data_IF_089926826880
#
_entry.id   IF_089926826880
#
_cell.length_a   1.000
_cell.length_b   1.000
_cell.length_c   1.000
_cell.angle_alpha   90.00
_cell.angle_beta   90.00
_cell.angle_gamma   90.00
#
_symmetry.space_group_name_H-M   'P 1'
#
loop_
_entity.id
_entity.type
_entity.pdbx_description
1 polymer ?
#
# COMPACT_ATOMS: atom_id res chain seq x y z
N UNK A 1 -28.55 1.75 21.56
CA UNK A 1 -29.23 1.59 19.81
C UNK A 1 -28.25 1.26 19.31
N UNK A 2 -27.40 -0.01 19.58
CA UNK A 2 -25.95 -0.62 18.96
C UNK A 2 -26.40 -0.73 17.51
N UNK A 3 -25.56 0.11 16.64
CA UNK A 3 -25.18 -0.49 15.24
C UNK A 3 -24.20 -1.52 14.78
N UNK A 4 -25.05 -2.71 15.00
CA UNK A 4 -23.99 -3.62 14.71
C UNK A 4 -23.94 -3.20 12.90
N UNK A 5 -22.95 -3.28 12.74
CA UNK A 5 -22.61 -3.31 11.14
C UNK A 5 -23.18 -4.45 10.19
N UNK A 6 -23.45 -4.35 8.90
CA UNK A 6 -24.07 -5.31 8.12
C UNK A 6 -23.24 -6.27 7.98
N UNK A 7 -23.87 -7.76 8.63
CA UNK A 7 -22.66 -9.27 7.70
C UNK A 7 -22.48 -8.97 6.34
N UNK A 8 -21.70 -8.36 5.97
CA UNK A 8 -21.23 -8.65 4.13
C UNK A 8 -20.49 -7.44 3.86
N UNK A 9 -20.21 -6.45 4.31
CA UNK A 9 -18.88 -5.71 4.07
C UNK A 9 -18.05 -6.43 4.43
N UNK A 10 -16.95 -7.51 2.73
CA UNK A 10 -16.11 -8.03 3.08
C UNK A 10 -14.93 -7.00 3.21
N UNK A 11 -14.61 -7.26 4.23
CA UNK A 11 -13.05 -6.12 4.40
C UNK A 11 -12.09 -6.64 3.88
N UNK A 12 -11.29 -5.76 2.88
CA UNK A 12 -10.47 -6.25 2.21
C UNK A 12 -9.38 -7.21 2.84
N UNK A 13 -9.14 -8.06 2.06
CA UNK A 13 -8.16 -9.48 2.54
C UNK A 13 -7.11 -9.23 2.86
N UNK A 14 -6.22 -9.04 3.95
CA UNK A 14 -5.33 -8.69 4.47
C UNK A 14 -4.20 -9.22 3.57
N UNK A 15 -3.44 -8.75 2.88
CA UNK A 15 -2.49 -9.93 2.10
C UNK A 15 -0.97 -9.37 3.09
N UNK A 16 -0.32 -10.63 3.73
CA UNK A 16 0.49 -10.04 4.55
C UNK A 16 1.86 -10.45 3.38
N UNK A 17 2.64 -9.56 3.60
CA UNK A 17 4.04 -9.71 2.50
C UNK A 17 5.20 -10.11 3.37
N UNK A 18 6.19 -10.97 3.26
CA UNK A 18 7.37 -11.18 4.02
C UNK A 18 8.40 -10.20 3.37
N UNK A 19 9.27 -10.11 4.55
CA UNK A 19 9.99 -9.17 4.33
C UNK A 19 11.75 -9.25 3.68
N UNK A 20 11.32 -10.19 2.08
CA UNK A 20 12.53 -10.68 1.65
C UNK A 20 12.57 -10.03 0.22
N UNK A 21 13.30 -9.85 -0.20
CA UNK A 21 13.56 -9.40 -2.20
C UNK A 21 12.61 -10.57 -2.41
N UNK A 22 12.17 -11.83 -2.98
CA UNK A 22 11.44 -12.18 -3.87
C UNK A 22 10.12 -12.28 -3.55
N UNK A 23 9.78 -11.85 -2.12
CA UNK A 23 8.13 -11.75 -2.02
C UNK A 23 8.00 -10.08 -2.13
N UNK A 24 8.61 -8.92 -2.07
CA UNK A 24 8.58 -7.94 -2.33
C UNK A 24 8.43 -7.50 -3.63
N UNK A 25 9.31 -8.48 -4.21
CA UNK A 25 9.37 -8.23 -5.88
C UNK A 25 7.97 -9.38 -6.48
N UNK A 26 7.64 -10.08 -6.37
CA UNK A 26 6.53 -11.07 -6.57
C UNK A 26 5.09 -9.53 -5.93
N UNK A 27 5.33 -9.12 -4.84
CA UNK A 27 3.76 -8.01 -4.88
C UNK A 27 3.91 -6.88 -4.96
N UNK A 28 5.15 -6.08 -5.55
CA UNK A 28 5.07 -5.06 -6.38
C UNK A 28 4.70 -5.37 -8.11
N UNK A 29 4.85 -6.31 -8.31
CA UNK A 29 4.89 -7.24 -10.30
C UNK A 29 3.05 -7.33 -10.01
N UNK A 30 2.53 -7.51 -9.20
CA UNK A 30 1.59 -7.61 -8.94
C UNK A 30 0.58 -6.16 -8.68
N UNK A 31 0.55 -5.72 -7.64
CA UNK A 31 -0.08 -4.47 -7.28
C UNK A 31 0.79 -3.29 -7.83
N UNK A 32 1.87 -3.09 -8.32
CA UNK A 32 2.72 -1.96 -8.96
C UNK A 32 3.57 -2.19 -9.57
N UNK A 33 3.24 -3.11 -11.05
CA UNK A 33 4.00 -3.36 -11.92
C UNK A 33 5.26 -1.85 -12.29
N UNK A 34 4.59 -0.82 -12.07
CA UNK A 34 5.60 0.15 -12.54
C UNK A 34 6.63 0.81 -11.61
N UNK A 35 6.87 0.54 -10.53
CA UNK A 35 7.39 0.90 -9.41
C UNK A 35 8.60 -0.43 -9.49
N UNK A 36 8.33 -1.66 -9.66
CA UNK A 36 9.17 -2.76 -9.71
C UNK A 36 10.90 -2.82 -10.22
N UNK A 37 10.97 -1.75 -11.17
CA UNK A 37 11.95 -1.67 -11.84
C UNK A 37 12.87 -0.60 -11.01
N UNK A 38 12.18 0.08 -10.05
CA UNK A 38 13.40 1.16 -9.32
C UNK A 38 13.90 0.50 -7.90
N UNK A 39 12.21 -0.78 -7.42
CA UNK A 39 13.03 -2.03 -6.82
C UNK A 39 14.25 -2.73 -6.90
N UNK A 40 14.18 -3.31 -8.14
CA UNK A 40 14.96 -3.86 -8.65
C UNK A 40 16.51 -3.10 -8.72
N UNK A 41 16.68 -2.02 -9.11
CA UNK A 41 17.54 -1.38 -9.37
C UNK A 41 18.36 -0.99 -7.87
N UNK A 42 17.45 -0.67 -7.09
CA UNK A 42 17.49 -0.01 -5.57
C UNK A 42 18.61 -1.04 -4.82
N UNK A 43 17.70 -2.56 -4.95
CA UNK A 43 18.39 -3.83 -4.41
C UNK A 43 19.54 -4.43 -4.83
N UNK A 44 19.33 -3.85 -6.42
CA UNK A 44 21.09 -4.68 -6.93
C UNK A 44 22.06 -3.69 -6.00
N UNK A 45 22.07 -2.43 -6.62
CA UNK A 45 22.83 -1.62 -6.02
C UNK A 45 23.52 -1.89 -4.55
N UNK A 46 22.62 -1.94 -3.63
CA UNK A 46 22.88 -2.41 -1.87
C UNK A 46 23.22 -3.65 -2.03
N UNK A 47 23.02 -5.16 -2.74
CA UNK A 47 23.39 -5.85 -2.95
C UNK A 47 25.21 -5.36 -3.32
N UNK A 48 25.25 -5.36 -4.40
CA UNK A 48 26.97 -5.12 -5.19
C UNK A 48 27.35 -4.38 -4.22
N UNK A 49 27.08 -3.07 -3.59
CA UNK A 49 27.88 -2.68 -2.29
C UNK A 49 28.05 -3.26 -1.05
N UNK A 50 27.16 -4.04 -0.37
CA UNK A 50 27.66 -5.16 0.35
C UNK A 50 28.36 -6.52 -0.02
N UNK A 51 28.32 -6.55 -1.30
CA UNK A 51 29.99 -7.61 -2.06
C UNK A 51 30.89 -7.00 -1.23
N UNK A 52 31.28 -5.51 -1.69
CA UNK A 52 32.20 -5.06 -1.80
C UNK A 52 32.64 -4.78 -0.34
N UNK A 53 31.97 -4.78 0.74
CA UNK A 53 32.45 -4.18 2.29
C UNK A 53 31.77 -4.83 3.08
N UNK A 54 31.04 -5.70 2.99
CA UNK A 54 30.20 -7.19 3.48
C UNK A 54 29.18 -6.19 4.53
N UNK A 55 28.74 -5.02 4.59
CA UNK A 55 27.51 -4.56 5.34
C UNK A 55 26.21 -4.27 4.70
N UNK A 56 25.44 -4.79 5.23
CA UNK A 56 23.92 -5.97 5.19
C UNK A 56 23.05 -4.45 5.30
N UNK A 57 23.71 -3.33 6.29
CA UNK A 57 22.56 -2.65 6.58
C UNK A 57 21.52 -1.82 5.47
N UNK A 58 22.60 -1.75 4.46
CA UNK A 58 21.81 -0.75 3.45
C UNK A 58 20.94 -1.95 2.38
N UNK A 59 21.22 -2.95 2.36
CA UNK A 59 19.88 -4.28 1.92
C UNK A 59 19.04 -4.00 2.81
N UNK A 60 19.51 -4.25 3.84
CA UNK A 60 18.43 -4.44 5.41
C UNK A 60 17.48 -2.79 5.08
N UNK A 61 17.91 -1.73 4.72
CA UNK A 61 17.38 -0.62 4.67
C UNK A 61 16.29 -0.70 3.17
N UNK A 62 16.54 -0.82 2.06
CA UNK A 62 16.14 -1.25 1.26
C UNK A 62 14.91 -2.02 1.07
N UNK A 63 14.77 -2.93 2.15
CA UNK A 63 14.11 -4.10 2.19
C UNK A 63 12.41 -3.48 3.25
N UNK A 64 13.05 -2.50 4.12
CA UNK A 64 12.38 -2.18 4.74
C UNK A 64 11.39 -0.72 4.35
N UNK A 65 11.41 -0.03 3.67
CA UNK A 65 11.30 1.08 2.61
C UNK A 65 10.06 0.32 1.79
N UNK A 66 10.63 -1.11 0.84
CA UNK A 66 10.09 -1.45 -0.10
C UNK A 66 8.99 -2.05 0.92
N UNK A 67 9.09 -3.32 1.63
CA UNK A 67 8.23 -3.62 2.49
C UNK A 67 7.03 -3.07 2.66
N UNK A 68 7.83 -1.85 3.18
CA UNK A 68 6.19 -0.87 3.52
C UNK A 68 5.25 -0.31 2.69
N UNK A 69 5.85 -0.16 1.08
CA UNK A 69 5.29 0.30 0.27
C UNK A 69 4.67 -0.67 -0.22
N UNK A 70 5.10 -2.01 -0.55
CA UNK A 70 4.41 -3.13 -1.25
C UNK A 70 2.74 -3.37 -0.19
N UNK A 71 3.30 -3.46 1.16
CA UNK A 71 2.06 -3.78 2.09
C UNK A 71 0.80 -2.24 1.63
N UNK A 72 1.04 -1.46 1.50
CA UNK A 72 0.43 -0.23 1.30
C UNK A 72 -0.23 -0.77 -0.45
N UNK A 73 0.53 -1.14 -1.13
CA UNK A 73 0.10 -1.59 -2.24
C UNK A 73 -1.20 -2.16 -2.58
N UNK A 74 -1.02 -3.55 -1.84
CA UNK A 74 -1.55 -4.78 -1.80
C UNK A 74 -2.85 -4.42 -0.92
N UNK A 75 -2.87 -3.13 -0.02
CA UNK A 75 -3.41 -3.40 1.32
C UNK A 75 -3.66 -2.02 1.18
N UNK A 76 -4.66 -1.03 0.04
CA UNK A 76 -5.10 -0.07 -0.12
C UNK A 76 -5.90 0.19 0.91
N UNK A 77 -5.62 1.34 1.97
CA UNK A 77 -6.74 1.84 2.59
C UNK A 77 -8.21 2.29 2.09
N UNK A 78 -8.95 1.80 2.49
CA UNK A 78 -10.54 2.32 1.35
C UNK A 78 -10.53 3.57 2.11
N UNK A 79 -10.99 4.64 1.33
CA UNK A 79 -10.94 6.18 1.27
C UNK A 79 -12.26 6.00 2.17
N UNK A 80 -11.92 7.27 3.17
CA UNK A 80 -13.04 7.60 4.30
C UNK A 80 -13.98 8.35 3.29
N UNK A 81 -15.26 7.47 3.03
CA UNK A 81 -16.13 8.16 2.36
C UNK A 81 -16.29 9.90 2.70
N UNK A 82 -15.88 10.60 1.60
CA UNK A 82 -16.03 12.08 1.37
C UNK A 82 -17.52 12.27 1.72
N UNK A 83 -18.24 12.86 2.45
CA UNK A 83 -19.64 12.69 2.73
C UNK A 83 -19.97 14.05 1.36
N UNK A 84 -20.27 13.76 0.49
CA UNK A 84 -20.88 14.67 -0.54
C UNK A 84 -21.57 14.88 0.34
N UNK A 85 -21.62 16.59 0.92
CA UNK A 85 -23.00 17.61 1.33
C UNK A 85 -23.10 18.20 -0.16
N UNK A 86 -24.08 17.81 -0.81
CA UNK A 86 -25.02 18.35 -1.87
C UNK A 86 -26.31 18.44 -1.48
N UNK A 87 -26.36 19.86 -1.24
CA UNK A 87 -27.42 20.85 -1.89
C UNK A 87 -29.11 20.16 -1.19
N UNK A 88 -29.42 20.95 -0.13
CA UNK A 88 -30.71 21.00 -0.67
C UNK A 88 -31.13 22.76 -1.23
N UNK A 89 -31.69 22.76 -2.13
CA UNK A 89 -32.35 23.79 -2.78
C UNK A 89 -33.47 24.95 -2.13
N UNK A 90 -33.45 26.03 -1.82
CA UNK A 90 -34.19 26.78 -1.69
C UNK A 90 -35.86 26.29 -2.07
N UNK A 91 -36.74 26.04 -0.94
CA UNK A 91 -37.97 26.76 -1.37
C UNK A 91 -38.46 27.68 -0.50
N UNK A 92 -38.72 28.81 -1.36
CA UNK A 92 -39.91 30.05 -0.66
C UNK A 92 -40.62 30.10 -1.87
N UNK A 93 -41.67 29.33 -1.63
CA UNK A 93 -43.04 30.34 -2.52
C UNK A 93 -43.75 30.34 -1.75
N UNK A 94 -44.38 30.84 -0.94
CA UNK A 94 -45.90 31.63 -0.75
C UNK A 94 -46.11 33.09 -0.74
N UNK A 95 -46.93 34.05 -1.38
CA UNK A 95 -47.13 35.26 -1.16
C UNK A 95 -47.66 35.41 -2.30
#
# INVERSE_FOLDING_TARGET
MTGVPPRGESMPEYVRVERSGPAIRAALAEASPDELPEFEAEFRIALAEADDDFDLSRVTAVLDRWWGRAHLRLNPLLPKRRLSSSRSLAVTSMG
#
